data_IF_279735556766
#
_entry.id   IF_279735556766
#
_cell.length_a   1.000
_cell.length_b   1.000
_cell.length_c   1.000
_cell.angle_alpha   90.00
_cell.angle_beta   90.00
_cell.angle_gamma   90.00
#
_symmetry.space_group_name_H-M   'P 1'
#
loop_
_entity.id
_entity.type
_entity.pdbx_description
1 polymer ?
#
# COMPACT_ATOMS: atom_id res chain seq x y z
N UNK A 1 -15.78 34.73 21.00
CA UNK A 1 -15.49 35.35 20.01
C UNK A 1 -15.53 34.57 18.88
N UNK A 2 -16.58 34.63 17.94
CA UNK A 2 -16.44 33.59 16.39
C UNK A 2 -16.19 33.89 15.95
N UNK A 3 -14.67 34.15 14.99
CA UNK A 3 -13.78 34.79 13.99
C UNK A 3 -14.08 34.08 13.00
N UNK A 4 -14.83 34.94 12.20
CA UNK A 4 -15.59 34.55 11.16
C UNK A 4 -14.80 33.82 10.06
N UNK A 5 -14.67 32.77 10.04
CA UNK A 5 -13.43 32.38 8.76
C UNK A 5 -14.18 32.73 7.70
N UNK A 6 -13.35 33.38 7.00
CA UNK A 6 -14.36 33.40 5.64
C UNK A 6 -13.74 32.34 4.94
N UNK A 7 -14.89 31.88 4.28
CA UNK A 7 -14.80 30.71 3.51
C UNK A 7 -14.02 30.84 2.60
N UNK A 8 -13.40 30.01 2.25
CA UNK A 8 -12.41 29.77 0.86
C UNK A 8 -13.19 29.66 -0.21
N UNK A 9 -12.96 30.56 -1.59
CA UNK A 9 -13.68 30.32 -3.26
C UNK A 9 -13.32 29.23 -3.53
N UNK A 10 -13.78 28.33 -4.22
CA UNK A 10 -13.43 27.45 -5.10
C UNK A 10 -12.22 28.18 -6.18
N UNK A 11 -12.17 28.96 -6.35
CA UNK A 11 -10.60 29.98 -7.53
C UNK A 11 -9.71 29.78 -6.34
N UNK A 12 -9.64 30.09 -4.87
CA UNK A 12 -8.97 30.05 -3.98
C UNK A 12 -8.09 28.72 -3.61
N UNK A 13 -9.23 27.86 -3.22
CA UNK A 13 -9.01 26.06 -2.98
C UNK A 13 -8.60 25.78 -4.55
N UNK A 14 -9.31 26.12 -5.45
CA UNK A 14 -8.18 25.74 -6.90
C UNK A 14 -6.74 26.10 -6.72
N UNK A 15 -6.76 27.07 -6.48
CA UNK A 15 -5.03 27.79 -6.57
C UNK A 15 -4.29 27.30 -5.58
N UNK A 16 -4.45 27.04 -4.46
CA UNK A 16 -4.10 25.93 -3.39
C UNK A 16 -3.25 24.63 -3.21
N UNK A 17 -4.51 23.60 -4.31
CA UNK A 17 -4.79 22.84 -4.56
C UNK A 17 -3.40 22.60 -5.97
N UNK A 18 -3.80 23.63 -6.62
CA UNK A 18 -2.50 23.30 -7.66
C UNK A 18 -1.21 23.73 -7.29
N UNK A 19 -1.04 24.42 -6.33
CA UNK A 19 0.36 24.72 -5.65
C UNK A 19 1.10 24.04 -4.92
N UNK A 20 -0.12 23.11 -4.60
CA UNK A 20 0.42 22.02 -3.53
C UNK A 20 0.97 20.64 -4.27
N UNK A 21 -0.08 20.98 -5.50
CA UNK A 21 0.49 19.92 -6.59
C UNK A 21 1.73 19.97 -6.75
N UNK A 22 1.82 21.16 -7.13
CA UNK A 22 2.97 21.39 -7.86
C UNK A 22 4.57 21.71 -6.91
N UNK A 23 4.18 22.08 -5.66
CA UNK A 23 5.36 21.68 -4.87
C UNK A 23 5.39 20.56 -4.48
N UNK A 24 5.18 19.68 -4.61
CA UNK A 24 5.14 18.03 -4.09
C UNK A 24 5.66 17.09 -5.39
N UNK A 25 5.33 17.45 -7.11
CA UNK A 25 5.89 16.49 -7.79
C UNK A 25 6.38 18.16 -8.90
N UNK A 26 7.48 17.50 -9.14
CA UNK A 26 8.71 18.49 -10.04
C UNK A 26 8.59 18.03 -10.82
N UNK A 27 8.79 16.74 -11.77
CA UNK A 27 9.35 15.91 -12.33
C UNK A 27 8.02 15.21 -13.50
N UNK A 28 7.68 15.34 -14.52
CA UNK A 28 7.35 14.15 -15.26
C UNK A 28 7.59 13.77 -16.53
N UNK A 29 7.02 12.46 -16.99
CA UNK A 29 7.21 12.31 -18.60
C UNK A 29 6.83 13.03 -19.62
N UNK A 30 5.59 13.44 -19.34
CA UNK A 30 4.74 14.19 -20.08
C UNK A 30 4.54 16.08 -20.23
N UNK A 31 5.40 16.24 -19.27
CA UNK A 31 5.70 17.55 -19.61
C UNK A 31 6.33 18.42 -20.93
N UNK A 32 5.93 19.41 -21.31
CA UNK A 32 6.79 19.73 -22.71
C UNK A 32 8.07 20.28 -22.89
N UNK A 33 8.41 20.49 -21.59
CA UNK A 33 9.90 21.10 -21.40
C UNK A 33 10.94 19.77 -21.67
N UNK A 34 9.61 18.63 -21.40
CA UNK A 34 11.26 17.41 -21.68
C UNK A 34 11.01 17.31 -23.13
N UNK A 35 10.73 17.77 -24.70
CA UNK A 35 10.87 17.78 -25.50
C UNK A 35 12.16 18.52 -25.96
N UNK A 36 12.94 18.71 -25.18
CA UNK A 36 14.13 19.63 -25.36
C UNK A 36 15.10 18.71 -24.59
N UNK A 37 14.80 17.56 -23.70
CA UNK A 37 15.69 16.97 -23.33
C UNK A 37 16.22 15.92 -24.00
N UNK A 38 17.33 15.03 -23.63
CA UNK A 38 18.04 14.02 -24.26
C UNK A 38 17.32 13.01 -24.20
N UNK A 39 17.37 11.70 -25.31
CA UNK A 39 17.09 10.37 -25.47
C UNK A 39 16.87 9.79 -24.33
N UNK A 40 17.85 9.59 -24.20
CA UNK A 40 18.23 9.09 -22.71
C UNK A 40 17.38 9.35 -21.41
N UNK A 41 17.54 10.75 -21.02
CA UNK A 41 16.66 11.39 -19.92
C UNK A 41 15.41 10.77 -20.36
N UNK A 42 15.04 11.52 -21.73
CA UNK A 42 13.14 11.11 -21.71
C UNK A 42 12.67 9.58 -21.53
N UNK A 43 13.85 8.80 -21.81
CA UNK A 43 13.32 7.17 -21.42
C UNK A 43 13.59 6.98 -19.89
N UNK A 44 14.78 7.96 -19.50
CA UNK A 44 14.58 7.04 -17.97
C UNK A 44 13.54 7.90 -17.35
N UNK A 45 12.93 9.10 -17.10
CA UNK A 45 11.75 9.51 -16.98
C UNK A 45 10.60 8.85 -16.96
N UNK A 46 10.18 8.43 -18.25
CA UNK A 46 9.22 7.52 -18.43
C UNK A 46 9.60 6.30 -18.10
N UNK A 47 10.70 5.32 -17.57
CA UNK A 47 10.72 4.41 -16.73
C UNK A 47 10.68 4.19 -15.05
N UNK A 48 11.19 5.73 -15.01
CA UNK A 48 10.84 5.76 -13.59
C UNK A 48 9.58 6.10 -13.35
N UNK A 49 8.69 6.56 -14.05
CA UNK A 49 7.21 6.92 -13.50
C UNK A 49 6.26 5.18 -14.00
N UNK A 50 6.82 4.44 -15.01
CA UNK A 50 6.22 3.45 -14.60
C UNK A 50 6.77 2.22 -13.37
N UNK A 51 7.59 2.70 -12.88
CA UNK A 51 8.35 1.84 -12.07
C UNK A 51 7.92 2.05 -10.91
N UNK A 52 7.55 3.86 -11.00
CA UNK A 52 6.30 4.32 -9.70
C UNK A 52 5.32 3.74 -9.72
N UNK A 53 4.40 3.63 -11.25
CA UNK A 53 2.93 3.06 -11.21
C UNK A 53 2.68 1.73 -10.68
N UNK A 54 4.11 1.16 -11.02
CA UNK A 54 4.10 -0.38 -10.85
C UNK A 54 4.35 -0.77 -9.14
N UNK A 55 5.00 -0.01 -8.30
CA UNK A 55 5.10 0.28 -7.27
C UNK A 55 3.72 0.45 -6.37
N UNK A 56 2.79 1.62 -7.06
CA UNK A 56 1.84 1.42 -7.02
C UNK A 56 0.46 0.37 -6.64
N UNK A 57 0.72 -0.50 -7.68
CA UNK A 57 0.02 -2.03 -7.87
C UNK A 57 0.67 -3.25 -7.06
N UNK A 58 1.83 -2.90 -6.58
CA UNK A 58 2.18 -3.89 -5.75
C UNK A 58 1.37 -3.86 -3.88
N UNK A 59 0.94 -5.11 -4.19
CA UNK A 59 0.27 -5.11 -2.23
C UNK A 59 1.55 -5.66 -1.71
N UNK A 60 1.76 -4.32 -0.54
CA UNK A 60 2.40 -4.86 0.40
C UNK A 60 2.05 -5.92 1.20
N UNK A 61 2.79 -6.94 1.91
CA UNK A 61 2.15 -7.86 2.53
C UNK A 61 1.54 -7.23 4.21
N UNK A 62 1.64 -6.16 4.24
CA UNK A 62 1.10 -5.32 5.59
C UNK A 62 -0.10 -4.55 5.43
N UNK A 63 -0.54 -4.38 3.52
CA UNK A 63 -1.37 -3.57 3.59
C UNK A 63 -2.61 -3.51 4.49
N UNK A 64 -3.10 -2.73 5.40
CA UNK A 64 -4.65 -2.93 5.69
C UNK A 64 -6.13 -2.42 5.44
N UNK A 65 -5.69 -0.96 4.13
CA UNK A 65 -6.42 -0.75 3.20
C UNK A 65 -7.26 -1.75 2.48
N UNK A 66 -8.36 -1.92 2.68
CA UNK A 66 -9.67 -2.98 1.86
C UNK A 66 -9.83 -1.97 0.74
N UNK A 67 -9.98 -1.02 0.69
CA UNK A 67 -10.69 0.00 -0.37
C UNK A 67 -9.47 0.15 -1.31
N UNK A 68 -9.12 -0.76 -2.52
CA UNK A 68 -8.72 -0.98 -3.56
C UNK A 68 -8.89 0.54 -4.54
N UNK A 69 -9.12 1.52 -4.23
CA UNK A 69 -9.32 3.05 -4.87
C UNK A 69 -8.58 4.14 -3.76
N UNK A 70 -8.87 3.78 -2.33
CA UNK A 70 -8.28 4.91 -1.38
C UNK A 70 -7.11 4.33 -0.99
N UNK A 71 -6.57 2.62 -1.14
CA UNK A 71 -5.28 2.44 -1.41
C UNK A 71 -4.37 3.02 -2.14
N UNK A 72 -4.46 2.67 -3.63
CA UNK A 72 -4.14 3.07 -4.30
C UNK A 72 -3.99 4.90 -4.24
N UNK A 73 -4.81 5.65 -3.77
CA UNK A 73 -5.18 6.86 -3.96
C UNK A 73 -3.55 7.08 -3.26
N UNK A 74 -3.65 6.71 -1.72
CA UNK A 74 -2.89 7.28 -0.76
C UNK A 74 -1.66 6.62 -1.02
N UNK A 75 -1.18 5.21 -1.88
CA UNK A 75 -0.15 4.82 -2.25
C UNK A 75 0.72 5.68 -3.50
N UNK A 76 0.14 6.12 -4.35
CA UNK A 76 0.31 7.25 -5.27
C UNK A 76 0.69 8.12 -4.51
N UNK A 77 0.18 8.73 -3.78
CA UNK A 77 0.58 10.27 -2.91
C UNK A 77 1.70 10.12 -2.23
N UNK A 78 2.53 9.18 -1.61
CA UNK A 78 3.27 8.94 -0.76
C UNK A 78 4.76 8.66 -1.57
N UNK A 79 4.14 8.00 -3.20
CA UNK A 79 5.33 7.64 -3.45
C UNK A 79 5.72 9.11 -4.70
N UNK A 80 4.66 9.67 -5.16
CA UNK A 80 4.60 11.10 -5.47
C UNK A 80 5.82 11.90 -4.67
N UNK A 81 5.43 12.00 -3.11
CA UNK A 81 5.87 12.99 -2.59
C UNK A 81 7.54 12.48 -2.37
N UNK A 82 7.61 11.10 -1.73
CA UNK A 82 9.05 10.33 -1.74
C UNK A 82 9.89 10.67 -3.24
N UNK A 83 9.29 10.78 -4.52
CA UNK A 83 10.60 10.86 -5.84
C UNK A 83 10.17 12.45 -6.24
N UNK A 84 9.18 12.85 -6.19
CA UNK A 84 8.59 14.20 -6.53
C UNK A 84 8.14 14.15 -8.31
N UNK A 85 7.77 13.06 -8.44
CA UNK A 85 7.42 12.48 -9.74
C UNK A 85 6.25 12.15 -10.10
N UNK A 86 5.31 12.59 -10.99
CA UNK A 86 4.19 12.38 -11.42
C UNK A 86 4.17 13.11 -13.15
N UNK A 87 2.55 12.56 -13.77
CA UNK A 87 1.99 13.05 -14.93
C UNK A 87 0.86 13.74 -14.31
N UNK A 88 -0.16 14.36 -15.39
CA UNK A 88 -1.23 14.78 -15.34
C UNK A 88 -2.17 14.16 -14.06
N UNK A 89 -2.35 12.80 -14.22
CA UNK A 89 -3.46 12.48 -13.39
C UNK A 89 -2.80 11.95 -12.02
N UNK A 90 -1.03 11.80 -11.60
CA UNK A 90 -0.46 12.29 -10.52
C UNK A 90 -0.68 13.61 -9.68
N UNK A 91 -0.71 14.06 -10.78
CA UNK A 91 -0.60 15.87 -10.41
C UNK A 91 -2.10 16.08 -9.88
N UNK A 92 -3.12 15.77 -10.53
CA UNK A 92 -4.44 15.68 -9.89
C UNK A 92 -4.90 15.09 -8.81
N UNK A 93 -4.39 13.71 -8.76
CA UNK A 93 -4.38 13.50 -7.68
C UNK A 93 -4.07 13.88 -6.44
N UNK A 94 -2.68 14.76 -6.41
CA UNK A 94 -1.94 14.99 -5.51
C UNK A 94 -3.27 16.52 -5.18
N UNK A 95 -3.47 17.11 -6.08
CA UNK A 95 -4.58 18.29 -5.80
C UNK A 95 -5.40 18.11 -4.94
N UNK A 96 -6.09 17.16 -5.62
CA UNK A 96 -7.27 16.16 -4.57
C UNK A 96 -6.94 15.83 -3.38
N UNK A 97 -6.13 15.42 -2.85
CA UNK A 97 -5.15 15.11 -1.61
C UNK A 97 -5.14 16.65 -0.91
N UNK A 98 -4.79 17.30 -1.18
CA UNK A 98 -4.71 19.04 -0.85
C UNK A 98 -6.38 19.88 -0.34
N UNK A 99 -7.62 19.09 -1.21
CA UNK A 99 -9.23 19.61 -0.66
C UNK A 99 -9.44 18.26 0.70
N UNK A 100 -8.52 17.27 0.12
CA UNK A 100 -9.66 16.15 1.01
C UNK A 100 -9.20 16.45 2.44
N UNK A 101 -7.86 16.76 2.73
CA UNK A 101 -7.28 17.22 4.07
C UNK A 101 -7.14 18.26 5.05
N UNK A 102 -7.37 19.89 3.71
CA UNK A 102 -7.23 21.02 4.39
C UNK A 102 -8.75 21.67 4.07
N UNK A 103 -9.60 21.26 3.18
CA UNK A 103 -10.90 22.09 2.55
C UNK A 103 -11.86 21.42 2.95
N UNK A 104 -12.30 20.89 3.92
CA UNK A 104 -13.34 19.97 4.18
C UNK A 104 -14.84 20.20 3.91
N UNK A 105 -15.05 21.73 3.43
CA UNK A 105 -16.28 22.26 2.55
C UNK A 105 -16.56 21.78 1.42
N UNK A 106 -15.55 21.77 0.68
CA UNK A 106 -15.21 22.11 -0.76
C UNK A 106 -15.11 20.70 -1.43
N UNK A 107 -15.85 20.49 -2.39
CA UNK A 107 -16.24 19.05 -2.75
C UNK A 107 -15.75 18.85 -4.47
N UNK A 108 -14.83 18.16 -4.51
CA UNK A 108 -14.07 18.08 -5.80
C UNK A 108 -13.76 16.26 -6.52
N UNK A 109 -13.54 16.23 -7.55
CA UNK A 109 -13.38 14.73 -8.21
C UNK A 109 -12.00 15.32 -9.31
N UNK A 110 -11.42 14.40 -9.69
CA UNK A 110 -10.62 13.69 -10.61
C UNK A 110 -11.16 13.71 -11.76
N UNK A 111 -11.64 14.87 -12.70
CA UNK A 111 -11.59 14.39 -14.11
C UNK A 111 -10.25 14.12 -15.28
N UNK A 112 -10.93 12.97 -16.66
CA UNK A 112 -10.26 12.53 -17.26
C UNK A 112 -11.07 13.30 -19.05
N UNK A 113 -10.28 13.44 -19.78
CA UNK A 113 -10.65 13.96 -21.15
C UNK A 113 -10.94 12.36 -22.04
N UNK A 114 -12.44 11.84 -21.87
CA UNK A 114 -12.83 11.15 -23.06
C UNK A 114 -12.46 11.24 -24.59
N UNK A 115 -11.42 10.42 -24.95
CA UNK A 115 -11.19 10.88 -26.16
C UNK A 115 -9.97 11.53 -26.23
N UNK A 116 -8.86 11.76 -25.60
CA UNK A 116 -7.73 12.16 -24.90
C UNK A 116 -7.25 11.29 -24.02
N UNK A 117 -5.92 11.93 -23.60
CA UNK A 117 -4.70 11.45 -22.60
C UNK A 117 -4.78 12.58 -21.70
N UNK A 118 -5.55 13.06 -20.98
CA UNK A 118 -5.32 14.79 -19.78
C UNK A 118 -6.26 14.11 -18.48
N UNK A 119 -5.77 14.45 -17.53
CA UNK A 119 -6.43 14.85 -15.88
C UNK A 119 -6.70 15.92 -15.78
N UNK A 120 -7.42 15.76 -14.80
CA UNK A 120 -7.78 17.38 -14.07
C UNK A 120 -8.17 17.12 -12.95
N UNK A 121 -8.32 18.38 -11.86
CA UNK A 121 -8.98 18.18 -11.30
C UNK A 121 -10.13 19.44 -10.70
N UNK A 122 -11.94 19.33 -10.60
CA UNK A 122 -12.67 20.16 -10.83
C UNK A 122 -13.55 20.49 -9.39
N UNK A 123 -13.37 20.83 -8.71
CA UNK A 123 -13.66 21.61 -7.63
C UNK A 123 -14.97 22.55 -7.25
N UNK A 124 -16.04 22.36 -6.58
CA UNK A 124 -17.13 23.27 -6.52
C UNK A 124 -18.40 23.28 -7.31
N UNK A 125 -18.38 21.91 -8.05
CA UNK A 125 -19.47 21.99 -8.90
C UNK A 125 -20.75 21.52 -7.76
N UNK A 126 -22.21 21.89 -8.85
CA UNK A 126 -22.94 21.99 -8.11
C UNK A 126 -23.55 20.37 -7.61
N UNK A 127 -24.75 19.72 -6.99
CA UNK A 127 -24.62 18.29 -6.45
C UNK A 127 -25.35 17.86 -7.55
N UNK A 128 -26.65 18.16 -8.00
CA UNK A 128 -27.25 17.73 -9.55
C UNK A 128 -26.87 18.16 -10.55
N UNK A 129 -25.85 18.41 -10.85
CA UNK A 129 -25.33 19.22 -12.27
C UNK A 129 -24.88 17.67 -12.74
N UNK A 130 -25.46 17.76 -14.10
CA UNK A 130 -24.63 16.32 -15.36
C UNK A 130 -23.20 16.54 -15.16
N UNK A 131 -22.62 15.41 -14.99
CA UNK A 131 -21.01 15.11 -14.59
C UNK A 131 -20.20 15.78 -15.72
N UNK A 132 -20.87 14.94 -17.34
CA UNK A 132 -20.35 15.30 -18.20
C UNK A 132 -20.34 16.69 -19.27
N UNK A 133 -21.23 17.69 -18.76
CA UNK A 133 -21.39 18.60 -19.26
C UNK A 133 -20.92 19.87 -18.59
N UNK A 134 -19.90 20.28 -18.26
CA UNK A 134 -19.46 21.91 -17.49
C UNK A 134 -20.14 22.80 -17.37
N UNK A 135 -21.29 22.89 -18.61
CA UNK A 135 -22.18 24.31 -18.67
C UNK A 135 -23.16 23.96 -17.55
N UNK A 136 -23.45 22.93 -17.06
CA UNK A 136 -24.09 22.48 -16.23
C UNK A 136 -23.90 22.36 -14.24
N UNK A 137 -21.97 23.02 -14.21
CA UNK A 137 -21.54 23.03 -13.20
C UNK A 137 -22.19 23.83 -11.94
N UNK A 138 -22.21 24.89 -12.51
CA UNK A 138 -22.75 26.23 -11.90
C UNK A 138 -21.53 27.33 -11.90
N UNK A 139 -21.16 28.14 -11.68
CA UNK A 139 -20.81 29.50 -11.86
C UNK A 139 -19.64 29.58 -10.53
N UNK A 140 -19.72 28.64 -9.71
CA UNK A 140 -18.28 28.41 -8.82
C UNK A 140 -17.55 27.40 -9.06
N UNK A 141 -18.04 26.30 -10.08
CA UNK A 141 -17.27 25.62 -10.69
C UNK A 141 -15.69 26.14 -10.93
N UNK A 142 -14.89 25.42 -10.49
CA UNK A 142 -13.59 25.49 -11.17
C UNK A 142 -13.07 24.37 -11.92
N UNK A 143 -12.20 23.99 -12.59
CA UNK A 143 -11.48 23.49 -13.30
C UNK A 143 -9.58 24.13 -12.53
N UNK A 144 -9.02 23.07 -12.42
CA UNK A 144 -7.63 22.92 -11.39
C UNK A 144 -6.89 22.20 -12.33
N UNK A 145 -6.16 22.38 -13.47
CA UNK A 145 -5.41 21.50 -13.99
C UNK A 145 -3.47 22.01 -13.72
N UNK A 146 -3.08 21.18 -12.35
CA UNK A 146 -1.32 21.56 -12.10
C UNK A 146 -0.79 20.93 -13.00
N UNK A 147 -1.07 20.68 -14.08
CA UNK A 147 -0.20 20.39 -15.45
C UNK A 147 0.33 21.88 -16.03
N UNK A 148 -1.23 22.08 -16.51
CA UNK A 148 -0.72 23.25 -17.45
C UNK A 148 -0.42 24.72 -16.32
N UNK A 149 -0.22 24.34 -15.26
CA UNK A 149 -0.47 25.60 -14.34
C UNK A 149 -1.67 26.55 -14.25
N UNK A 150 -3.05 26.05 -14.71
CA UNK A 150 -3.86 26.74 -15.01
C UNK A 150 -5.11 26.42 -14.48
N UNK A 151 -5.90 27.66 -13.90
CA UNK A 151 -7.14 27.75 -13.19
C UNK A 151 -7.79 28.93 -13.96
N UNK A 152 -8.84 27.91 -14.30
CA UNK A 152 -10.32 28.97 -14.56
C UNK A 152 -11.75 28.39 -14.23
N UNK A 153 -12.32 29.11 -14.46
CA UNK A 153 -14.27 28.81 -14.55
C UNK A 153 -14.34 27.71 -15.60
N UNK A 154 -15.14 26.84 -14.92
CA UNK A 154 -15.52 25.44 -15.86
C UNK A 154 -16.76 25.88 -16.94
N UNK A 155 -17.10 26.99 -17.25
CA UNK A 155 -17.70 27.92 -18.09
C UNK A 155 -16.49 28.26 -19.22
N UNK A 156 -15.36 28.51 -18.77
CA UNK A 156 -14.53 28.35 -20.03
C UNK A 156 -13.36 27.18 -20.65
N UNK A 157 -13.69 26.08 -19.89
CA UNK A 157 -13.26 24.82 -20.67
C UNK A 157 -12.90 24.67 -21.93
N UNK A 158 -13.68 25.07 -22.96
CA UNK A 158 -13.96 25.38 -24.19
C UNK A 158 -13.21 26.04 -24.62
N UNK A 159 -12.35 27.16 -24.56
CA UNK A 159 -11.34 28.06 -24.56
C UNK A 159 -9.75 27.78 -23.87
N UNK A 160 -9.86 26.87 -22.90
CA UNK A 160 -8.80 27.00 -21.84
C UNK A 160 -8.25 25.28 -21.76
N UNK A 161 -9.30 24.57 -21.93
CA UNK A 161 -8.76 22.90 -21.64
C UNK A 161 -8.01 22.79 -22.67
N UNK A 162 -7.07 22.04 -22.74
CA UNK A 162 -5.97 21.46 -23.24
C UNK A 162 -5.91 20.08 -23.39
N UNK A 163 -5.90 19.06 -24.40
CA UNK A 163 -5.74 17.57 -24.26
C UNK A 163 -4.03 17.22 -24.55
N UNK A 164 -3.32 16.16 -24.20
CA UNK A 164 -2.09 15.78 -24.00
C UNK A 164 -2.42 14.81 -25.17
N UNK A 165 -1.16 14.86 -25.97
CA UNK A 165 -0.29 13.59 -26.73
C UNK A 165 0.71 13.42 -27.21
N UNK A 166 1.34 12.39 -27.93
CA UNK A 166 2.84 11.99 -27.93
C UNK A 166 2.72 11.86 -29.09
N UNK A 167 3.76 11.71 -30.22
CA UNK A 167 4.20 10.95 -31.07
C UNK A 167 5.67 10.58 -31.38
N UNK A 168 5.84 9.28 -31.92
CA UNK A 168 7.17 8.63 -32.03
C UNK A 168 7.99 9.66 -32.88
N UNK A 169 9.26 9.86 -32.37
CA UNK A 169 10.57 10.15 -33.28
C UNK A 169 10.63 9.48 -33.94
N UNK A 170 10.56 9.69 -35.16
CA UNK A 170 11.26 8.68 -35.79
C UNK A 170 12.61 8.61 -36.68
N UNK A 171 14.19 9.49 -36.12
CA UNK A 171 15.20 9.60 -36.22
C UNK A 171 15.64 8.94 -34.28
N UNK A 172 15.19 9.57 -33.59
CA UNK A 172 15.76 9.20 -31.80
C UNK A 172 14.89 8.00 -31.77
N UNK A 173 13.65 7.25 -32.51
CA UNK A 173 12.40 6.28 -31.52
C UNK A 173 12.21 6.75 -29.96
N UNK A 174 12.30 8.30 -29.82
CA UNK A 174 11.93 8.78 -28.53
C UNK A 174 10.37 9.08 -28.91
N UNK A 175 9.66 9.49 -27.93
CA UNK A 175 8.71 10.18 -27.61
C UNK A 175 8.47 11.75 -27.66
N UNK A 176 7.67 12.59 -28.71
CA UNK A 176 7.78 13.49 -28.71
C UNK A 176 6.23 14.30 -28.10
N UNK A 177 6.34 15.08 -26.82
CA UNK A 177 4.75 15.76 -26.32
C UNK A 177 4.37 16.53 -27.22
N UNK A 178 3.12 16.56 -27.11
CA UNK A 178 2.32 17.15 -27.77
C UNK A 178 0.98 18.14 -26.54
N UNK A 179 0.18 19.21 -27.09
CA UNK A 179 -0.87 19.73 -26.56
C UNK A 179 -2.05 19.94 -28.19
N UNK A 180 -3.06 19.62 -27.68
CA UNK A 180 -3.99 20.58 -28.71
C UNK A 180 -5.21 20.82 -28.10
N UNK A 181 -5.58 21.67 -28.67
CA UNK A 181 -7.19 22.16 -27.74
C UNK A 181 -7.97 21.22 -28.02
N UNK A 182 -9.02 21.36 -26.39
CA UNK A 182 -10.06 20.34 -26.78
C UNK A 182 -11.43 20.66 -27.81
N UNK A 183 -11.43 19.53 -28.32
CA UNK A 183 -12.30 19.41 -29.64
C UNK A 183 -14.04 19.22 -28.32
N UNK A 184 -15.05 19.66 -28.79
CA UNK A 184 -16.16 18.95 -28.05
C UNK A 184 -16.90 18.40 -29.05
N UNK A 185 -15.98 18.10 -30.57
CA UNK A 185 -16.84 16.40 -31.37
C UNK A 185 -16.50 15.26 -30.86
N UNK A 186 -14.72 15.57 -30.50
CA UNK A 186 -13.85 14.14 -30.15
C UNK A 186 -13.93 14.11 -28.37
N UNK A 187 -13.63 15.14 -28.03
CA UNK A 187 -13.84 14.99 -26.60
C UNK A 187 -14.85 15.12 -26.04
N UNK A 188 -14.96 14.30 -24.61
CA UNK A 188 -16.03 14.90 -23.60
C UNK A 188 -15.42 14.59 -22.08
N UNK A 189 -15.52 15.61 -20.89
CA UNK A 189 -15.00 15.43 -19.56
C UNK A 189 -15.87 13.96 -18.91
N UNK A 190 -15.10 13.58 -18.20
CA UNK A 190 -15.74 12.55 -17.39
C UNK A 190 -14.98 12.46 -16.44
N UNK A 191 -15.91 12.00 -15.10
CA UNK A 191 -15.66 11.71 -13.80
C UNK A 191 -15.20 10.38 -13.66
N UNK A 192 -13.52 10.22 -12.90
CA UNK A 192 -13.07 9.47 -12.65
C UNK A 192 -13.80 8.72 -11.59
N UNK A 193 -14.00 7.61 -11.47
CA UNK A 193 -14.88 7.10 -10.39
C UNK A 193 -13.97 6.46 -8.75
N UNK A 194 -14.61 6.80 -7.92
CA UNK A 194 -14.03 7.21 -6.72
C UNK A 194 -12.80 7.90 -6.33
N UNK A 195 -12.55 8.63 -7.34
CA UNK A 195 -11.69 9.61 -7.09
C UNK A 195 -12.23 11.24 -7.06
N UNK A 196 -12.86 11.31 -5.81
CA UNK A 196 -13.32 12.38 -5.00
C UNK A 196 -13.67 12.17 -3.33
N UNK A 197 -13.90 13.52 -3.43
CA UNK A 197 -13.87 14.30 -2.16
C UNK A 197 -14.65 13.30 -1.54
N UNK A 198 -16.16 13.42 -1.61
CA UNK A 198 -16.98 12.44 -0.81
C UNK A 198 -16.67 10.81 -0.40
N UNK A 199 -16.16 10.44 -1.40
CA UNK A 199 -15.73 8.98 -1.41
C UNK A 199 -14.30 8.71 -0.58
N UNK A 200 -13.41 9.53 -0.81
CA UNK A 200 -11.79 9.74 0.27
C UNK A 200 -11.62 10.45 1.36
N UNK A 201 -12.90 11.07 1.65
CA UNK A 201 -13.26 11.51 3.04
C UNK A 201 -13.61 10.36 3.92
N UNK A 202 -14.67 9.00 3.08
CA UNK A 202 -15.27 8.53 4.45
C UNK A 202 -13.98 7.56 4.90
N UNK A 203 -12.98 7.45 5.15
CA UNK A 203 -11.53 7.21 5.41
C UNK A 203 -11.17 7.81 6.45
N UNK A 204 -11.71 9.01 7.20
CA UNK A 204 -11.75 9.62 8.63
C UNK A 204 -12.72 9.31 8.74
N UNK A 205 -14.04 9.06 8.72
CA UNK A 205 -15.11 8.57 9.44
C UNK A 205 -14.62 7.22 10.47
N UNK A 206 -15.19 7.27 11.76
CA UNK A 206 -14.87 6.53 12.67
C UNK A 206 -14.89 5.31 12.17
N UNK A 207 -16.05 5.00 12.00
CA UNK A 207 -16.51 3.15 11.31
C UNK A 207 -15.42 3.06 10.48
N UNK A 208 -14.89 3.73 9.32
CA UNK A 208 -13.64 3.15 8.34
C UNK A 208 -12.58 3.05 9.25
N UNK A 209 -12.06 4.02 10.26
CA UNK A 209 -10.86 3.87 11.40
C UNK A 209 -11.17 2.57 12.18
N UNK A 210 -12.04 1.90 12.69
CA UNK A 210 -12.58 1.04 13.54
C UNK A 210 -12.66 0.02 12.60
N UNK A 211 -12.69 -0.43 11.61
CA UNK A 211 -12.63 -1.51 10.53
C UNK A 211 -11.02 -1.69 10.45
N UNK A 212 -10.34 -0.65 9.89
CA UNK A 212 -8.94 -1.03 9.96
C UNK A 212 -8.34 -1.76 10.81
N UNK A 213 -8.85 -1.25 12.33
CA UNK A 213 -8.18 -1.65 13.81
C UNK A 213 -8.57 -3.08 13.90
N UNK A 214 -10.05 -3.80 13.63
CA UNK A 214 -11.02 -4.86 13.51
C UNK A 214 -10.15 -5.82 12.47
N UNK A 215 -9.34 -5.52 11.15
CA UNK A 215 -9.01 -6.03 10.64
C UNK A 215 -6.84 -6.60 10.86
N UNK A 216 -6.46 -5.36 11.34
CA UNK A 216 -5.31 -5.48 12.41
C UNK A 216 -5.15 -6.50 13.16
N UNK A 217 -6.22 -6.59 13.79
CA UNK A 217 -6.82 -7.13 15.32
C UNK A 217 -6.70 -9.08 14.55
N UNK A 218 -7.35 -9.07 13.65
CA UNK A 218 -8.03 -9.86 12.93
C UNK A 218 -6.67 -10.64 12.25
N UNK A 219 -5.49 -9.67 11.88
CA UNK A 219 -4.73 -10.49 11.41
C UNK A 219 -3.54 -10.87 12.23
N UNK A 220 -2.78 -10.32 13.30
CA UNK A 220 -2.29 -10.81 14.34
C UNK A 220 -3.20 -11.66 15.37
N UNK A 221 -4.55 -12.12 14.96
CA UNK A 221 -4.82 -13.01 16.15
C UNK A 221 -4.82 -14.37 15.09
N UNK A 222 -4.58 -14.24 13.82
CA UNK A 222 -4.04 -15.43 13.13
C UNK A 222 -2.84 -16.30 13.10
N UNK A 223 -2.02 -14.74 12.85
CA UNK A 223 -0.61 -15.03 13.69
C UNK A 223 -0.23 -15.36 14.70
N UNK A 224 -0.97 -15.14 15.84
CA UNK A 224 -0.90 -15.85 17.06
C UNK A 224 -1.62 -16.97 17.35
N UNK A 225 -2.59 -17.45 16.34
CA UNK A 225 -2.96 -18.58 16.70
C UNK A 225 -2.06 -19.85 15.69
N UNK A 226 -1.64 -19.47 14.49
CA UNK A 226 -0.64 -19.95 13.99
C UNK A 226 0.87 -20.29 15.02
N UNK A 227 1.06 -19.50 15.90
CA UNK A 227 2.20 -19.50 16.85
C UNK A 227 2.14 -20.36 17.83
N UNK A 228 0.51 -20.08 18.51
CA UNK A 228 0.08 -21.26 19.52
C UNK A 228 0.14 -22.88 18.99
N UNK A 229 -0.43 -22.90 17.61
CA UNK A 229 -0.04 -23.97 17.12
C UNK A 229 1.62 -24.85 17.13
N UNK A 230 2.25 -23.92 16.91
CA UNK A 230 3.75 -24.39 16.51
C UNK A 230 4.26 -24.23 18.02
N UNK A 231 3.84 -23.69 19.04
CA UNK A 231 4.40 -24.27 19.85
C UNK A 231 3.89 -25.58 20.66
N UNK A 232 2.37 -25.52 20.76
CA UNK A 232 1.82 -27.16 21.23
C UNK A 232 2.64 -28.08 20.42
N UNK A 233 2.63 -28.10 18.82
CA UNK A 233 3.93 -28.87 18.48
C UNK A 233 5.18 -29.46 18.97
N UNK A 234 6.06 -27.94 19.08
CA UNK A 234 7.48 -27.91 19.71
C UNK A 234 7.41 -28.64 20.86
N UNK A 235 6.51 -28.16 21.54
CA UNK A 235 6.14 -29.18 23.22
C UNK A 235 5.85 -30.44 23.24
N UNK A 236 4.97 -31.18 22.30
CA UNK A 236 4.73 -32.86 22.06
C UNK A 236 6.48 -33.36 21.34
N UNK A 237 7.11 -32.77 20.60
CA UNK A 237 8.71 -33.08 20.50
C UNK A 237 9.42 -33.16 21.45
N UNK A 238 9.40 -31.96 22.53
CA UNK A 238 10.51 -31.61 23.68
C UNK A 238 10.12 -32.17 24.39
N UNK A 239 8.89 -33.08 24.88
CA UNK A 239 8.44 -33.78 26.20
C UNK A 239 9.03 -35.21 25.63
N UNK A 240 8.86 -35.72 24.08
CA UNK A 240 8.93 -37.21 23.87
C UNK A 240 10.78 -37.17 23.77
N UNK A 241 11.64 -36.26 23.56
CA UNK A 241 12.46 -36.05 24.15
C UNK A 241 13.25 -35.53 25.16
N UNK A 242 12.63 -35.34 26.31
CA UNK A 242 12.89 -35.31 27.90
C UNK A 242 13.13 -37.18 28.12
N UNK A 243 11.64 -37.66 27.84
CA UNK A 243 11.33 -39.18 28.38
C UNK A 243 12.40 -39.71 27.99
N UNK A 244 12.97 -39.94 26.74
CA UNK A 244 13.63 -40.65 26.15
C UNK A 244 15.63 -40.94 26.19
N UNK A 245 15.49 -39.21 26.30
CA UNK A 245 16.91 -38.84 26.08
C UNK A 245 17.94 -37.62 27.50
N UNK A 246 16.41 -37.50 28.07
CA UNK A 246 16.84 -36.28 29.24
C UNK A 246 16.87 -34.91 28.57
N UNK A 247 16.99 -34.16 29.70
CA UNK A 247 16.78 -32.43 29.89
C UNK A 247 17.96 -32.03 28.45
N UNK A 248 19.39 -32.21 29.62
CA UNK A 248 20.55 -32.05 28.64
C UNK A 248 20.72 -32.60 26.95
N UNK A 249 19.57 -32.94 26.50
CA UNK A 249 19.96 -33.40 25.05
C UNK A 249 20.16 -32.31 24.13
N UNK A 250 21.04 -31.73 23.41
CA UNK A 250 21.15 -31.23 22.62
C UNK A 250 19.71 -30.96 21.96
N UNK A 251 19.30 -31.11 21.32
CA UNK A 251 17.82 -31.21 20.42
C UNK A 251 16.88 -30.66 21.34
N UNK A 252 16.71 -30.98 22.59
CA UNK A 252 15.63 -30.51 23.76
C UNK A 252 15.80 -29.02 24.07
N UNK A 253 17.46 -28.88 24.33
CA UNK A 253 17.77 -27.59 24.46
C UNK A 253 17.58 -26.43 23.23
N UNK A 254 18.06 -26.79 22.02
CA UNK A 254 17.63 -26.43 20.69
C UNK A 254 15.92 -25.93 20.89
N UNK A 255 15.26 -27.09 20.76
CA UNK A 255 13.64 -26.72 20.48
C UNK A 255 13.21 -26.09 21.74
N UNK A 256 13.65 -25.86 22.83
CA UNK A 256 13.83 -25.47 24.24
C UNK A 256 13.59 -23.97 24.10
N UNK A 257 14.86 -23.80 23.33
CA UNK A 257 15.04 -22.15 23.44
C UNK A 257 14.25 -21.67 22.44
N UNK A 258 13.66 -22.25 21.02
CA UNK A 258 13.05 -21.55 20.31
C UNK A 258 11.79 -21.68 20.80
N UNK A 259 11.03 -22.34 21.71
CA UNK A 259 9.41 -21.99 22.38
C UNK A 259 10.00 -21.02 23.27
N UNK A 260 10.82 -20.65 24.32
CA UNK A 260 11.15 -19.34 24.85
C UNK A 260 11.43 -18.19 23.96
N UNK A 261 11.92 -18.01 22.95
CA UNK A 261 11.46 -16.85 21.84
C UNK A 261 9.88 -16.93 21.37
N UNK A 262 9.36 -18.04 20.79
CA UNK A 262 8.14 -18.00 20.76
C UNK A 262 7.39 -17.69 21.69
N UNK A 263 7.20 -17.46 23.59
CA UNK A 263 6.89 -17.66 24.34
C UNK A 263 6.97 -15.51 24.32
N UNK A 264 7.94 -15.11 24.00
CA UNK A 264 8.71 -13.69 24.14
C UNK A 264 8.13 -12.87 22.97
N UNK A 265 7.65 -13.46 21.85
CA UNK A 265 7.33 -12.77 20.55
C UNK A 265 5.93 -13.06 20.54
N UNK A 266 5.09 -13.83 21.05
CA UNK A 266 3.36 -14.11 21.34
C UNK A 266 3.21 -13.09 22.49
N UNK A 267 4.15 -12.65 23.58
CA UNK A 267 3.65 -11.33 24.25
C UNK A 267 3.89 -9.74 23.69
N UNK A 268 4.78 -10.34 22.72
CA UNK A 268 4.89 -8.82 21.70
C UNK A 268 3.88 -8.53 20.95
N UNK A 269 3.45 -9.60 20.83
CA UNK A 269 2.15 -9.44 20.03
C UNK A 269 0.91 -9.50 20.13
N UNK A 270 0.34 -9.44 21.57
CA UNK A 270 -0.40 -9.30 22.17
C UNK A 270 -0.65 -7.76 23.23
N UNK A 271 0.64 -7.56 23.14
CA UNK A 271 1.15 -6.36 23.77
C UNK A 271 0.43 -5.22 22.19
N UNK A 272 0.64 -5.59 21.22
CA UNK A 272 0.35 -5.04 20.03
C UNK A 272 -1.34 -4.56 19.57
N UNK A 273 -1.83 -6.27 19.79
CA UNK A 273 -3.23 -6.19 19.87
C UNK A 273 -4.11 -5.12 20.94
N UNK A 274 -3.83 -5.24 22.16
CA UNK A 274 -4.25 -4.46 23.17
C UNK A 274 -4.00 -3.16 23.36
N UNK A 275 -3.10 -2.63 22.83
CA UNK A 275 -2.76 -1.10 22.31
C UNK A 275 -4.52 -0.41 21.95
N UNK A 276 -4.35 0.89 22.75
CA UNK A 276 -5.76 1.73 22.43
C UNK A 276 -4.98 2.38 21.31
N UNK A 277 -5.53 2.42 19.98
CA UNK A 277 -5.19 3.21 18.88
C UNK A 277 -5.46 4.33 18.77
N UNK A 278 -5.33 5.59 18.45
CA UNK A 278 -5.62 6.89 18.10
C UNK A 278 -6.64 6.67 16.98
N UNK A 279 -7.83 6.94 17.09
CA UNK A 279 -8.74 7.02 15.98
C UNK A 279 -9.09 8.91 14.98
N UNK A 280 -7.68 9.81 15.31
CA UNK A 280 -7.96 10.87 14.77
C UNK A 280 -7.93 11.56 13.67
N UNK A 281 -7.15 10.22 13.09
CA UNK A 281 -6.34 10.66 11.65
C UNK A 281 -5.97 9.51 11.12
N UNK A 282 -6.61 9.06 9.86
CA UNK A 282 -6.19 7.87 8.69
C UNK A 282 -5.05 7.39 8.75
N UNK A 283 -4.52 8.68 8.20
CA UNK A 283 -3.01 8.25 7.76
C UNK A 283 -2.00 8.00 8.66
N UNK A 284 -1.67 8.69 10.15
CA UNK A 284 -1.41 7.91 11.36
C UNK A 284 -1.62 6.86 11.58
N UNK A 285 -2.96 6.74 11.61
CA UNK A 285 -3.81 5.32 12.54
C UNK A 285 -3.14 4.18 11.26
N UNK A 286 -2.97 4.13 10.14
CA UNK A 286 -2.95 3.54 9.07
C UNK A 286 -1.62 3.16 9.32
N UNK A 287 -0.60 3.89 8.86
CA UNK A 287 1.07 3.62 9.03
C UNK A 287 1.36 3.11 10.95
N UNK A 288 0.41 3.28 11.47
CA UNK A 288 0.63 3.28 12.76
C UNK A 288 0.44 1.18 13.09
N UNK A 289 -0.74 0.99 12.91
CA UNK A 289 -1.02 -0.33 12.21
C UNK A 289 -0.41 -0.85 11.63
N UNK A 290 -0.09 -0.75 10.35
CA UNK A 290 0.65 -1.33 9.04
C UNK A 290 2.22 -1.51 10.06
N UNK A 291 2.37 -0.55 10.73
CA UNK A 291 4.14 -0.95 11.66
C UNK A 291 4.05 -1.53 12.73
N UNK A 292 2.94 -1.77 13.27
CA UNK A 292 2.87 -2.88 14.67
C UNK A 292 2.69 -4.49 13.72
N UNK A 293 2.01 -4.14 12.52
CA UNK A 293 1.87 -5.54 11.81
C UNK A 293 3.08 -6.09 11.27
N UNK A 294 4.02 -5.58 10.83
CA UNK A 294 5.36 -5.77 10.14
C UNK A 294 6.53 -6.04 11.51
N UNK A 295 6.11 -5.28 12.83
CA UNK A 295 6.60 -5.94 13.96
C UNK A 295 6.30 -6.87 14.26
N UNK A 296 4.85 -7.46 14.36
CA UNK A 296 4.56 -8.75 14.70
C UNK A 296 4.91 -9.23 13.81
N UNK A 297 5.15 -9.61 12.61
CA UNK A 297 6.14 -10.56 11.62
C UNK A 297 7.16 -10.82 11.55
N UNK A 298 7.79 -9.78 11.93
CA UNK A 298 9.40 -9.58 12.39
C UNK A 298 9.12 -10.68 13.72
N UNK A 299 8.79 -10.45 15.07
CA UNK A 299 9.17 -11.30 15.89
C UNK A 299 8.69 -12.71 15.89
N UNK A 300 7.41 -12.67 14.78
CA UNK A 300 7.54 -14.46 14.40
C UNK A 300 8.43 -14.52 13.85
N UNK A 301 9.15 -14.08 12.71
CA UNK A 301 10.33 -14.77 12.32
C UNK A 301 11.54 -14.74 12.96
N UNK A 302 11.56 -13.92 13.58
CA UNK A 302 12.61 -14.05 14.30
C UNK A 302 13.08 -15.27 15.94
N UNK A 303 12.10 -15.51 16.07
CA UNK A 303 11.31 -16.76 17.35
C UNK A 303 11.61 -17.79 16.18
N UNK A 304 11.28 -18.08 14.94
CA UNK A 304 11.10 -19.45 14.01
C UNK A 304 12.60 -19.78 13.45
N UNK A 305 13.68 -18.24 13.55
CA UNK A 305 14.85 -18.53 13.03
C UNK A 305 15.85 -19.45 13.98
N UNK A 306 16.46 -20.65 13.64
CA UNK A 306 17.51 -21.51 13.13
C UNK A 306 18.50 -20.93 12.96
N UNK A 307 19.49 -20.89 13.81
CA UNK A 307 21.26 -20.53 13.50
C UNK A 307 21.38 -22.18 13.26
N UNK A 308 22.71 -21.81 12.67
CA UNK A 308 23.53 -23.03 11.92
C UNK A 308 23.56 -24.03 13.29
N UNK A 309 23.79 -23.63 14.26
CA UNK A 309 24.90 -24.33 15.01
C UNK A 309 23.22 -25.12 15.45
N UNK A 310 22.35 -24.30 15.76
CA UNK A 310 20.91 -24.84 16.45
C UNK A 310 20.58 -26.13 14.91
N UNK A 311 20.96 -25.88 13.62
CA UNK A 311 20.40 -26.49 12.65
C UNK A 311 21.11 -28.14 12.54
N UNK A 312 22.34 -27.95 13.28
CA UNK A 312 23.24 -28.89 13.19
C UNK A 312 22.78 -29.79 14.27
N UNK A 313 22.99 -29.12 15.72
CA UNK A 313 22.14 -29.82 16.65
C UNK A 313 21.19 -30.57 16.61
N UNK A 314 19.87 -30.26 15.72
CA UNK A 314 19.23 -30.82 15.56
C UNK A 314 19.53 -32.32 14.46
N UNK A 315 19.89 -31.66 13.58
CA UNK A 315 20.66 -33.19 12.22
C UNK A 315 21.36 -33.80 13.15
N UNK A 316 22.36 -34.06 14.20
CA UNK A 316 22.85 -35.31 14.79
C UNK A 316 21.59 -36.22 15.00
N UNK A 317 22.38 -37.33 14.63
CA UNK A 317 21.82 -38.29 15.24
C UNK A 317 21.93 -39.12 16.96
N UNK A 318 21.11 -39.62 17.51
CA UNK A 318 22.04 -40.06 18.61
C UNK A 318 22.26 -40.96 18.58
N UNK A 319 22.25 -41.98 17.98
CA UNK A 319 23.31 -43.38 18.07
C UNK A 319 23.90 -42.96 16.55
N UNK A 320 24.89 -42.65 16.39
CA UNK A 320 25.99 -42.58 15.56
C UNK A 320 26.19 -43.75 14.68
N UNK A 321 26.80 -44.66 15.45
CA UNK A 321 26.89 -45.97 15.17
C UNK A 321 26.02 -47.41 14.96
N UNK A 322 24.73 -46.95 15.29
CA UNK A 322 23.91 -47.76 15.17
C UNK A 322 23.50 -47.99 13.28
N UNK A 323 23.82 -49.07 13.09
CA UNK A 323 23.47 -49.79 11.41
C UNK A 323 22.10 -48.61 10.84
N UNK A 324 21.34 -48.52 11.51
CA UNK A 324 20.07 -48.11 11.39
C UNK A 324 20.37 -46.29 11.00
N UNK A 325 20.46 -45.67 11.63
CA UNK A 325 21.72 -44.49 11.38
C UNK A 325 22.15 -44.30 10.44
N UNK A 326 23.26 -45.37 10.12
CA UNK A 326 24.01 -45.18 8.37
C UNK A 326 23.13 -45.81 6.92
N UNK A 327 22.17 -46.44 7.29
CA UNK A 327 20.96 -46.26 6.43
C UNK A 327 20.51 -45.37 6.27
N UNK A 328 19.90 -44.41 7.51
CA UNK A 328 19.05 -43.19 7.02
C UNK A 328 19.97 -41.89 6.58
N UNK A 329 21.59 -41.84 6.80
CA UNK A 329 22.71 -41.57 6.57
C UNK A 329 22.67 -41.03 4.92
N UNK A 330 22.63 -42.50 4.39
CA UNK A 330 22.95 -42.82 3.33
C UNK A 330 22.13 -42.71 2.62
N UNK A 331 20.74 -42.66 2.94
CA UNK A 331 20.11 -41.69 1.76
C UNK A 331 18.95 -40.71 2.02
N UNK A 332 20.33 -40.24 2.74
CA UNK A 332 19.99 -38.33 3.22
C UNK A 332 18.82 -38.05 3.92
N UNK A 333 18.46 -39.37 5.03
CA UNK A 333 17.00 -38.90 5.61
C UNK A 333 17.19 -38.38 7.01
N UNK A 334 17.32 -37.12 7.12
CA UNK A 334 17.36 -36.34 8.49
C UNK A 334 16.59 -37.08 9.47
N UNK A 335 16.98 -37.06 10.55
CA UNK A 335 16.39 -37.45 11.82
C UNK A 335 14.84 -36.95 11.78
N UNK A 336 14.34 -38.34 13.03
CA UNK A 336 12.17 -37.96 12.90
C UNK A 336 12.18 -36.48 13.60
N UNK A 337 12.98 -35.98 14.60
CA UNK A 337 13.10 -34.68 15.25
C UNK A 337 13.13 -33.63 14.41
N UNK A 338 14.30 -33.66 13.15
CA UNK A 338 14.07 -32.50 12.25
C UNK A 338 13.26 -32.43 11.81
N UNK A 339 12.63 -33.68 10.94
CA UNK A 339 11.47 -33.99 9.90
C UNK A 339 10.45 -33.13 10.56
N UNK A 340 10.00 -33.40 12.07
CA UNK A 340 8.76 -33.04 12.41
C UNK A 340 8.65 -31.53 12.82
N UNK A 341 10.03 -31.12 13.02
CA UNK A 341 10.29 -29.83 13.92
C UNK A 341 10.13 -29.23 12.60
N UNK A 342 10.99 -29.49 11.60
CA UNK A 342 10.71 -28.40 9.62
C UNK A 342 9.12 -28.13 9.11
N UNK A 343 8.53 -29.68 9.75
CA UNK A 343 7.36 -29.74 9.20
C UNK A 343 6.51 -28.40 9.48
N UNK A 344 6.54 -28.52 11.07
CA UNK A 344 5.93 -27.89 12.32
C UNK A 344 6.13 -26.12 11.88
N UNK A 345 7.30 -25.76 11.90
CA UNK A 345 7.55 -24.38 11.29
C UNK A 345 7.48 -23.81 9.92
N UNK A 346 7.56 -24.89 8.75
CA UNK A 346 7.07 -24.90 7.49
C UNK A 346 5.39 -24.59 7.46
N UNK A 347 4.64 -25.57 8.07
CA UNK A 347 2.97 -25.50 7.99
C UNK A 347 2.94 -24.22 8.61
N UNK A 348 3.53 -23.86 9.52
CA UNK A 348 2.85 -22.50 10.74
C UNK A 348 3.52 -21.05 9.51
N UNK A 349 4.56 -21.31 9.07
CA UNK A 349 4.71 -20.43 8.10
C UNK A 349 4.34 -19.76 6.85
N UNK A 350 3.97 -20.96 6.53
CA UNK A 350 3.00 -21.17 5.38
C UNK A 350 1.41 -20.44 5.70
N UNK A 351 1.24 -20.71 6.71
CA UNK A 351 0.04 -20.05 7.23
C UNK A 351 -0.05 -18.84 7.28
N UNK A 352 0.58 -18.30 8.05
CA UNK A 352 1.45 -16.78 8.42
C UNK A 352 1.76 -16.05 6.93
N UNK A 353 2.37 -16.52 6.13
CA UNK A 353 2.27 -16.43 4.33
C UNK A 353 1.18 -15.85 3.99
N UNK A 354 0.21 -17.11 3.95
CA UNK A 354 -1.42 -17.25 3.75
C UNK A 354 -2.32 -15.66 3.98
N UNK A 355 -2.25 -16.05 5.65
CA UNK A 355 -2.58 -14.72 6.26
C UNK A 355 -2.77 -13.18 5.44
N UNK A 356 -0.91 -13.02 5.19
CA UNK A 356 -0.55 -11.95 5.40
C UNK A 356 -1.00 -11.48 3.75
N UNK A 357 -1.06 -12.59 2.73
CA UNK A 357 -1.22 -12.44 1.38
C UNK A 357 -2.89 -12.45 1.46
N UNK A 358 -3.53 -12.29 1.76
CA UNK A 358 -5.30 -12.72 1.69
C UNK A 358 -5.81 -11.52 1.84
N UNK A 359 -6.56 -11.19 1.10
CA UNK A 359 -7.27 -9.90 1.18
C UNK A 359 -8.88 -10.17 1.44
N UNK A 360 -9.03 -11.16 1.92
CA UNK A 360 -10.46 -11.59 2.99
C UNK A 360 -11.31 -12.13 2.49
N UNK A 361 -11.37 -12.76 1.00
CA UNK A 361 -12.38 -13.11 0.01
C UNK A 361 -12.23 -14.46 1.05
N UNK A 362 -11.78 -15.35 1.57
CA UNK A 362 -11.74 -16.96 1.89
C UNK A 362 -11.39 -17.11 3.19
N UNK A 363 -11.94 -16.57 4.77
CA UNK A 363 -11.26 -16.64 5.94
C UNK A 363 -12.04 -17.32 6.25
N UNK A 364 -12.52 -19.58 5.86
CA UNK A 364 -13.04 -19.97 6.66
C UNK A 364 -11.84 -20.84 7.46
N UNK A 365 -11.77 -20.67 9.14
CA UNK A 365 -11.03 -21.70 9.91
C UNK A 365 -11.49 -22.86 9.80
N UNK A 366 -10.92 -23.77 8.85
CA UNK A 366 -10.59 -25.69 9.07
C UNK A 366 -10.49 -25.71 10.39
#
# INVERSE_FOLDING_TARGET
MSSSQSSISSEQAAQLSSDYARSNILLGSTQLINNSYLAIQKSSLNKALLDLRRLCRESRLYDLEIDKTIKRFYQTIDLCKKFSLGNCYELAIMALDYVVHFLPEIEAEVYCIVGGDHALLVLGKEKNSHPNKPETWGTNAYICDPWANEIYPASQYKARLKNFYRTKDSQSGTYINHVQNFDPLRHSLSPMKDLNTQHLRQTQSEVHLKKLVKFFEEKSTYILNAMNYLKRRLEAIVNRLLDKYGKDNDKTVVISNIMKQLRQSVNVIRGNINKNYNLDDYTNLRDTLEHSLKQNVSAYAQAVRISQNDSDALNRYHNQNAFSTSLLQFFKIPPATVRSTRHALQTTTNEVHRILNDDRVTWSIK
#
